data_IF_534298664464
#
_entry.id   IF_534298664464
#
_cell.length_a   1.000
_cell.length_b   1.000
_cell.length_c   1.000
_cell.angle_alpha   90.00
_cell.angle_beta   90.00
_cell.angle_gamma   90.00
#
_symmetry.space_group_name_H-M   'P 1'
#
loop_
_entity.id
_entity.type
_entity.pdbx_description
1 polymer ?
#
# COMPACT_ATOMS: atom_id res chain seq x y z
N UNK A 1 1.18 -4.91 -1.20
CA UNK A 1 2.06 -6.07 -2.04
C UNK A 1 1.50 -5.96 -3.47
N UNK A 2 1.73 -5.99 -4.53
CA UNK A 2 1.37 -6.44 -5.70
C UNK A 2 0.78 -7.76 -6.12
N UNK A 3 1.93 -8.98 -5.07
CA UNK A 3 1.56 -10.55 -5.21
C UNK A 3 0.08 -10.86 -4.88
N UNK A 4 -0.03 -10.43 -3.30
CA UNK A 4 -0.81 -10.57 -2.41
C UNK A 4 -2.62 -10.23 -2.96
N UNK A 5 -2.73 -8.78 -3.71
CA UNK A 5 -3.74 -8.58 -4.11
C UNK A 5 -4.02 -9.28 -5.81
N UNK A 6 -3.33 -9.86 -6.38
CA UNK A 6 -3.40 -10.49 -7.30
C UNK A 6 -3.85 -12.26 -7.44
N UNK A 7 -3.55 -12.15 -6.25
CA UNK A 7 -4.12 -13.61 -5.42
C UNK A 7 -5.28 -13.98 -5.52
N UNK A 8 -5.90 -12.37 -4.56
CA UNK A 8 -6.88 -12.84 -3.58
C UNK A 8 -7.90 -11.72 -5.18
N UNK A 9 -7.40 -11.37 -6.24
CA UNK A 9 -8.38 -10.95 -7.41
C UNK A 9 -8.94 -12.19 -8.23
N UNK A 10 -7.85 -13.02 -8.35
CA UNK A 10 -7.94 -14.22 -8.92
C UNK A 10 -8.95 -15.36 -8.23
N UNK A 11 -8.76 -15.27 -6.79
CA UNK A 11 -9.58 -15.86 -6.31
C UNK A 11 -11.26 -15.68 -6.04
N UNK A 12 -11.29 -13.79 -5.44
CA UNK A 12 -12.87 -13.51 -5.67
C UNK A 12 -13.17 -13.61 -7.24
N UNK A 13 -12.40 -13.74 -8.30
CA UNK A 13 -13.24 -14.03 -9.38
C UNK A 13 -13.73 -15.22 -9.93
N UNK A 14 -13.38 -16.40 -9.06
CA UNK A 14 -13.82 -17.52 -9.37
C UNK A 14 -14.71 -17.95 -8.25
N UNK A 15 -15.16 -17.65 -7.28
CA UNK A 15 -15.76 -17.29 -5.93
C UNK A 15 -16.74 -16.63 -5.47
N UNK A 16 -16.14 -15.26 -5.99
CA UNK A 16 -17.19 -14.15 -5.47
C UNK A 16 -18.72 -13.98 -5.48
N UNK A 17 -18.65 -14.79 -6.28
CA UNK A 17 -20.81 -15.13 -6.68
C UNK A 17 -21.63 -15.82 -5.44
N UNK A 18 -20.43 -16.52 -5.02
CA UNK A 18 -21.10 -17.08 -3.60
C UNK A 18 -21.96 -16.15 -2.56
N UNK A 19 -21.15 -15.25 -2.51
CA UNK A 19 -21.70 -13.94 -1.48
C UNK A 19 -22.47 -12.26 -2.22
N UNK A 20 -22.91 -13.10 -3.42
CA UNK A 20 -23.75 -12.17 -3.84
C UNK A 20 -22.77 -11.11 -4.95
N UNK A 21 -21.87 -11.23 -5.26
CA UNK A 21 -20.96 -10.50 -6.51
C UNK A 21 -20.73 -10.65 -7.75
N UNK A 22 -21.10 -9.74 -8.96
CA UNK A 22 -20.74 -10.07 -9.92
C UNK A 22 -19.15 -10.79 -10.11
N UNK A 23 -18.52 -11.66 -10.87
CA UNK A 23 -17.93 -12.35 -10.90
C UNK A 23 -16.65 -10.98 -11.79
N UNK A 24 -17.90 -10.26 -12.58
CA UNK A 24 -16.96 -9.32 -13.73
C UNK A 24 -16.51 -7.99 -12.92
N UNK A 25 -16.40 -7.76 -11.88
CA UNK A 25 -16.59 -6.16 -10.94
C UNK A 25 -15.47 -5.62 -11.92
N UNK A 26 -15.88 -4.45 -12.07
CA UNK A 26 -14.59 -3.35 -12.20
C UNK A 26 -13.48 -3.12 -10.74
N UNK A 27 -12.19 -3.54 -10.89
CA UNK A 27 -11.60 -2.25 -10.03
C UNK A 27 -10.94 -1.42 -10.44
N UNK A 28 -11.51 -0.47 -8.78
CA UNK A 28 -11.52 0.82 -9.26
C UNK A 28 -9.61 1.09 -8.74
N UNK A 29 -9.32 2.21 -9.26
CA UNK A 29 -8.06 3.09 -8.47
C UNK A 29 -8.45 3.88 -7.74
N UNK A 30 -7.69 4.87 -6.96
CA UNK A 30 -7.65 5.91 -6.35
C UNK A 30 -8.01 6.34 -6.72
N UNK A 31 -7.76 7.36 -7.80
CA UNK A 31 -8.79 8.15 -8.66
C UNK A 31 -10.49 8.47 -8.82
N UNK A 32 -10.55 6.83 -8.80
CA UNK A 32 -11.93 6.01 -8.91
C UNK A 32 -12.65 6.28 -7.69
N UNK A 33 -11.87 5.85 -6.90
CA UNK A 33 -12.47 5.76 -5.08
C UNK A 33 -12.86 7.60 -5.07
N UNK A 34 -11.78 8.50 -5.23
CA UNK A 34 -11.97 9.70 -4.71
C UNK A 34 -12.92 9.93 -5.58
N UNK A 35 -13.12 9.77 -6.27
CA UNK A 35 -14.59 10.14 -7.38
C UNK A 35 -16.00 10.02 -7.13
N UNK A 36 -15.47 8.46 -6.57
CA UNK A 36 -17.00 8.33 -5.92
C UNK A 36 -17.19 8.79 -4.02
N UNK A 37 -16.33 8.88 -3.53
CA UNK A 37 -16.18 9.84 -2.32
C UNK A 37 -16.67 11.30 -2.63
N UNK A 38 -16.34 11.73 -3.87
CA UNK A 38 -16.73 13.29 -3.90
C UNK A 38 -17.87 12.95 -4.33
N UNK A 39 -18.71 12.10 -4.83
CA UNK A 39 -19.97 11.62 -5.70
C UNK A 39 -20.91 11.65 -4.32
N UNK A 40 -20.55 10.49 -3.58
CA UNK A 40 -21.22 10.32 -2.32
C UNK A 40 -21.46 11.69 -1.43
N UNK A 41 -20.23 13.05 -1.27
CA UNK A 41 -20.23 14.26 -0.61
C UNK A 41 -21.82 14.78 -1.01
N UNK A 42 -21.39 14.98 -2.02
CA UNK A 42 -22.10 15.89 -3.30
C UNK A 42 -24.25 15.39 -2.82
N UNK A 43 -24.20 13.86 -2.55
CA UNK A 43 -25.47 13.88 -2.46
C UNK A 43 -26.09 13.86 -1.12
N UNK A 44 -24.57 14.18 -0.15
CA UNK A 44 -24.97 14.20 1.30
C UNK A 44 -25.07 16.03 1.66
N UNK A 45 -25.00 16.48 0.62
CA UNK A 45 -24.88 18.04 1.10
C UNK A 45 -23.12 18.42 1.57
N UNK A 46 -22.55 17.31 1.79
CA UNK A 46 -21.03 17.73 2.82
C UNK A 46 -19.83 18.29 1.63
N UNK A 47 -19.98 19.45 2.34
CA UNK A 47 -18.77 20.18 1.47
C UNK A 47 -17.49 19.93 1.60
N UNK A 48 -16.53 20.28 0.83
CA UNK A 48 -15.02 20.29 0.95
C UNK A 48 -14.86 21.09 2.37
N UNK A 49 -15.33 22.19 2.54
CA UNK A 49 -14.66 22.87 3.51
C UNK A 49 -15.39 22.46 5.34
N UNK A 50 -16.21 21.42 5.19
CA UNK A 50 -16.40 21.12 6.21
C UNK A 50 -15.39 19.51 6.14
N UNK A 51 -15.29 18.69 5.43
CA UNK A 51 -14.52 17.69 5.52
C UNK A 51 -13.82 17.37 3.92
N UNK A 52 -12.46 17.21 3.98
CA UNK A 52 -11.89 17.00 2.57
C UNK A 52 -12.26 15.95 1.88
N UNK A 53 -12.57 15.38 0.89
CA UNK A 53 -12.81 14.05 0.11
C UNK A 53 -11.73 13.30 0.59
N UNK A 54 -9.68 13.75 0.84
CA UNK A 54 -8.80 12.96 0.50
C UNK A 54 -8.69 12.35 2.27
N UNK A 55 -9.05 13.23 2.90
CA UNK A 55 -9.66 12.47 4.53
C UNK A 55 -10.44 11.48 4.54
N UNK A 56 -11.78 11.67 3.83
CA UNK A 56 -12.46 11.08 3.97
C UNK A 56 -12.15 9.31 3.12
N UNK A 57 -11.67 9.32 1.83
CA UNK A 57 -10.90 8.51 1.20
C UNK A 57 -10.17 7.61 2.08
N UNK A 58 -9.39 8.48 2.91
CA UNK A 58 -7.89 7.83 3.89
C UNK A 58 -8.88 6.90 4.79
N UNK A 59 -10.32 7.03 5.70
CA UNK A 59 -10.70 6.90 7.07
C UNK A 59 -11.57 5.77 6.14
N UNK A 60 -12.09 5.89 4.86
CA UNK A 60 -12.81 4.59 4.47
C UNK A 60 -11.78 3.34 4.60
N UNK A 61 -10.73 3.92 3.95
CA UNK A 61 -9.47 2.68 3.62
C UNK A 61 -8.65 2.01 4.77
N UNK A 62 -8.93 2.74 5.57
CA UNK A 62 -8.07 2.40 7.27
C UNK A 62 -9.36 1.72 7.75
N UNK A 63 -10.52 1.95 7.79
CA UNK A 63 -11.67 1.09 8.54
C UNK A 63 -11.43 -0.32 7.42
N UNK A 64 -11.89 -0.42 6.49
CA UNK A 64 -11.55 -1.54 5.48
C UNK A 64 -10.53 -2.44 5.54
N UNK A 65 -9.10 -1.99 6.33
CA UNK A 65 -8.14 -2.62 6.40
C UNK A 65 -7.94 -3.22 7.73
N UNK A 66 -8.73 -2.35 8.75
CA UNK A 66 -9.23 -3.06 10.05
C UNK A 66 -10.28 -4.01 9.91
N UNK A 67 -11.21 -4.25 8.84
CA UNK A 67 -12.44 -5.19 8.77
C UNK A 67 -13.54 -4.08 9.60
N UNK A 68 -13.59 -2.87 9.57
CA UNK A 68 -14.37 -2.41 10.62
C UNK A 68 -15.70 -1.80 9.11
N UNK A 69 -16.30 -2.48 9.27
CA UNK A 69 -18.08 -1.99 8.19
C UNK A 69 -18.49 -0.61 8.55
N UNK A 70 -19.12 -0.18 7.52
CA UNK A 70 -19.66 0.83 7.58
C UNK A 70 -20.42 1.66 8.63
N UNK A 71 -21.46 0.46 9.07
CA UNK A 71 -22.62 0.36 10.61
C UNK A 71 -21.36 0.59 11.71
N UNK A 72 -20.25 -0.39 11.89
CA UNK A 72 -19.26 -0.07 13.21
C UNK A 72 -18.71 0.55 13.30
N UNK A 73 -18.60 1.45 12.20
CA UNK A 73 -17.36 3.06 12.05
C UNK A 73 -18.43 4.12 12.40
N UNK A 74 -19.84 3.56 11.82
CA UNK A 74 -20.85 4.97 12.54
C UNK A 74 -21.43 4.67 14.20
N UNK A 75 -21.57 3.48 14.13
CA UNK A 75 -21.42 3.26 15.71
C UNK A 75 -20.28 3.90 16.79
N UNK A 76 -19.11 3.94 16.15
CA UNK A 76 -18.21 4.20 17.29
C UNK A 76 -17.87 5.59 16.91
N UNK A 77 -18.43 6.43 15.86
CA UNK A 77 -18.33 7.62 15.84
C UNK A 77 -18.84 8.52 16.61
N UNK A 78 -17.63 9.14 17.66
CA UNK A 78 -18.06 9.86 18.88
C UNK A 78 -17.78 11.53 18.42
N UNK A 79 -17.73 11.91 17.18
CA UNK A 79 -17.11 13.17 16.95
C UNK A 79 -17.98 13.50 15.45
N UNK A 80 -18.47 15.06 15.43
CA UNK A 80 -19.39 15.28 14.20
C UNK A 80 -18.77 14.89 13.14
N UNK A 81 -17.48 15.01 12.84
CA UNK A 81 -16.75 15.06 11.83
C UNK A 81 -16.34 13.66 11.28
N UNK A 82 -16.78 12.67 12.29
CA UNK A 82 -16.75 11.48 11.77
C UNK A 82 -17.91 10.36 11.59
N UNK A 83 -18.80 11.19 12.01
CA UNK A 83 -20.17 10.96 11.85
C UNK A 83 -20.34 11.22 10.33
N UNK A 84 -19.89 12.50 9.93
CA UNK A 84 -20.00 12.71 8.37
C UNK A 84 -18.83 11.65 7.98
N UNK A 85 -17.39 11.42 7.93
CA UNK A 85 -17.44 10.15 7.20
C UNK A 85 -18.50 8.84 7.21
N UNK A 86 -18.80 8.48 8.34
CA UNK A 86 -19.84 7.42 8.41
C UNK A 86 -21.29 7.21 7.15
N UNK A 87 -21.31 8.70 7.02
CA UNK A 87 -22.60 8.44 6.44
C UNK A 87 -22.18 8.49 5.12
N UNK A 88 -20.58 9.17 4.60
CA UNK A 88 -20.17 9.54 3.45
C UNK A 88 -19.98 7.78 3.05
N UNK A 89 -19.31 6.93 4.03
CA UNK A 89 -19.00 5.19 4.02
C UNK A 89 -20.05 4.92 3.76
N UNK A 90 -21.01 5.27 4.42
CA UNK A 90 -22.43 3.69 3.95
C UNK A 90 -23.03 4.55 2.34
N UNK A 91 -22.88 5.48 2.23
CA UNK A 91 -23.10 6.37 0.79
C UNK A 91 -22.33 5.34 -0.14
N UNK A 92 -20.92 6.01 0.13
CA UNK A 92 -20.09 5.35 -0.78
C UNK A 92 -19.95 3.87 -1.13
N UNK A 93 -20.87 2.95 -0.41
CA UNK A 93 -20.62 1.50 -0.50
C UNK A 93 -22.20 1.37 -1.23
N UNK A 94 -22.90 1.76 -1.11
CA UNK A 94 -23.81 1.75 -1.80
C UNK A 94 -23.89 1.87 -3.45
N UNK A 95 -23.03 2.99 -3.92
CA UNK A 95 -22.79 3.23 -4.80
C UNK A 95 -21.71 2.32 -5.45
N UNK A 96 -20.99 2.37 -5.15
CA UNK A 96 -19.41 1.61 -5.71
C UNK A 96 -20.36 -0.10 -5.98
N UNK A 97 -21.03 -0.87 -4.70
CA UNK A 97 -22.01 -2.17 -4.95
C UNK A 97 -23.16 -1.80 -6.23
N UNK A 98 -23.56 -0.88 -6.45
CA UNK A 98 -24.29 -0.34 -7.63
C UNK A 98 -23.91 -0.18 -9.03
N UNK A 99 -22.70 0.22 -8.90
CA UNK A 99 -21.30 -0.03 -9.65
C UNK A 99 -20.88 -0.82 -10.57
N UNK A 100 -21.04 -1.95 -9.68
CA UNK A 100 -20.21 -3.17 -10.29
C UNK A 100 -19.17 -3.14 -9.56
N UNK A 101 -18.26 -2.22 -8.70
CA UNK A 101 -17.04 -2.12 -8.46
C UNK A 101 -16.62 -2.81 -7.16
N UNK A 102 -15.15 -2.82 -7.58
CA UNK A 102 -14.43 -3.24 -5.88
C UNK A 102 -13.18 -2.07 -6.08
N UNK A 103 -12.92 -1.60 -5.04
CA UNK A 103 -11.26 -1.06 -4.74
C UNK A 103 -10.64 -2.23 -4.18
N UNK A 104 -9.48 -1.63 -3.90
CA UNK A 104 -8.45 -2.70 -3.72
C UNK A 104 -8.20 -2.78 -2.00
N UNK A 105 -8.75 -2.25 -1.52
CA UNK A 105 -9.26 -2.36 -0.11
C UNK A 105 -10.55 -3.49 0.06
N UNK A 106 -11.72 -3.14 -1.10
CA UNK A 106 -12.57 -4.26 -1.28
C UNK A 106 -12.39 -5.43 -1.32
N UNK A 107 -11.13 -6.00 -2.37
CA UNK A 107 -10.49 -7.47 -2.68
C UNK A 107 -10.43 -7.96 -1.62
N UNK A 108 -9.67 -7.48 -0.67
CA UNK A 108 -9.50 -7.79 0.74
C UNK A 108 -10.80 -7.81 1.84
N UNK A 109 -11.47 -7.52 1.61
CA UNK A 109 -12.62 -7.34 2.69
C UNK A 109 -13.95 -8.08 2.50
N UNK A 110 -13.48 -8.69 1.05
CA UNK A 110 -14.85 -9.30 0.10
C UNK A 110 -14.24 -10.41 0.75
N UNK A 111 -12.89 -10.93 0.45
CA UNK A 111 -12.26 -12.07 0.50
C UNK A 111 -12.74 -12.54 1.65
N UNK A 112 -11.84 -11.78 2.76
CA UNK A 112 -11.94 -12.16 4.33
C UNK A 112 -14.10 -12.40 4.52
N UNK A 113 -14.91 -11.59 4.08
CA UNK A 113 -16.30 -12.17 3.97
C UNK A 113 -16.36 -13.16 3.12
N UNK A 114 -16.33 -14.01 2.29
CA UNK A 114 -16.10 -14.54 1.23
C UNK A 114 -15.57 -15.99 2.11
N UNK A 115 -14.66 -15.85 3.10
CA UNK A 115 -14.51 -16.97 3.99
C UNK A 115 -15.10 -16.93 4.84
N UNK A 116 -15.79 -16.00 5.60
CA UNK A 116 -16.67 -16.10 6.73
C UNK A 116 -18.24 -16.76 6.67
N UNK A 117 -18.40 -16.39 5.64
CA UNK A 117 -19.55 -16.27 4.61
C UNK A 117 -19.64 -18.08 4.24
N UNK A 118 -19.10 -18.62 3.60
CA UNK A 118 -18.78 -19.76 2.96
C UNK A 118 -17.77 -20.82 3.18
N UNK A 119 -18.11 -21.59 4.30
CA UNK A 119 -17.07 -22.78 4.30
C UNK A 119 -16.15 -23.62 3.05
N UNK A 120 -17.44 -23.85 2.23
CA UNK A 120 -17.11 -25.04 1.40
C UNK A 120 -16.08 -24.08 0.31
N UNK A 121 -16.01 -22.94 0.22
CA UNK A 121 -15.64 -21.98 -0.59
C UNK A 121 -13.82 -21.67 0.24
N UNK A 122 -14.23 -21.45 1.46
CA UNK A 122 -12.85 -21.12 2.03
C UNK A 122 -12.07 -22.98 2.35
N UNK A 123 -12.73 -23.59 2.58
CA UNK A 123 -12.36 -25.40 2.60
C UNK A 123 -11.46 -25.44 1.36
N UNK A 124 -12.30 -25.30 0.37
CA UNK A 124 -11.68 -24.96 -1.10
C UNK A 124 -9.86 -24.80 -1.11
N UNK A 125 -10.28 -23.41 -0.66
CA UNK A 125 -8.94 -22.92 -1.18
C UNK A 125 -7.67 -22.87 0.37
N UNK A 126 -8.48 -23.32 1.25
CA UNK A 126 -7.48 -23.83 2.15
C UNK A 126 -6.79 -25.07 1.87
N UNK A 127 -7.31 -26.17 1.51
CA UNK A 127 -6.69 -26.94 0.65
C UNK A 127 -6.27 -27.02 -0.58
N UNK A 128 -6.43 -26.07 -1.75
CA UNK A 128 -5.77 -25.81 -2.92
C UNK A 128 -4.14 -25.15 -2.67
N UNK A 129 -4.42 -24.76 -1.25
CA UNK A 129 -2.78 -23.85 -0.96
C UNK A 129 -2.23 -24.92 0.32
N UNK A 130 -1.41 -25.72 -0.34
CA UNK A 130 -0.72 -26.88 0.32
C UNK A 130 0.32 -25.82 0.99
N UNK A 131 1.09 -25.00 0.91
CA UNK A 131 2.27 -24.21 1.22
C UNK A 131 2.14 -23.02 1.18
N UNK A 132 2.20 -22.19 2.15
CA UNK A 132 2.03 -20.48 2.00
C UNK A 132 3.29 -19.84 2.58
N UNK A 133 3.87 -19.21 1.86
CA UNK A 133 5.14 -18.56 2.24
C UNK A 133 4.61 -16.67 1.93
N UNK A 134 4.71 -15.94 2.84
CA UNK A 134 4.65 -14.74 3.06
C UNK A 134 5.92 -13.94 2.86
N UNK A 135 6.28 -13.00 2.61
CA UNK A 135 7.73 -11.92 2.42
C UNK A 135 6.71 -10.77 3.38
N UNK A 136 7.99 -10.04 3.99
CA UNK A 136 7.35 -8.61 4.46
C UNK A 136 6.04 -8.97 5.14
N UNK A 137 6.28 -9.66 6.33
CA UNK A 137 4.86 -10.00 6.97
C UNK A 137 4.55 -8.87 7.87
N UNK A 138 5.80 -8.29 8.44
CA UNK A 138 5.33 -7.10 9.59
C UNK A 138 5.14 -5.82 8.75
N UNK A 139 4.67 -5.81 7.71
CA UNK A 139 3.84 -4.98 6.67
C UNK A 139 2.30 -5.53 6.19
N UNK A 140 1.83 -6.65 6.67
CA UNK A 140 0.56 -6.79 6.92
C UNK A 140 -0.46 -6.33 7.66
N UNK A 141 -1.90 -5.88 6.80
CA UNK A 141 -2.89 -5.26 8.09
C UNK A 141 -3.65 -6.61 8.36
N UNK A 142 -4.66 -6.12 9.04
CA UNK A 142 -5.70 -6.92 9.52
C UNK A 142 -6.59 -8.10 8.62
N UNK A 143 -6.63 -7.26 7.76
CA UNK A 143 -7.50 -8.30 6.81
C UNK A 143 -7.02 -8.98 5.96
N UNK A 144 -5.14 -8.40 5.37
CA UNK A 144 -4.49 -9.76 4.89
C UNK A 144 -4.28 -11.00 6.06
N UNK A 145 -4.29 -10.52 7.34
CA UNK A 145 -4.09 -11.64 7.85
C UNK A 145 -5.14 -12.50 8.54
N UNK A 146 -6.24 -11.73 8.38
CA UNK A 146 -7.72 -12.52 8.27
C UNK A 146 -7.72 -13.80 7.49
N UNK A 147 -7.13 -13.17 6.42
CA UNK A 147 -7.25 -13.79 4.97
C UNK A 147 -5.99 -15.55 4.81
N UNK A 148 -4.43 -14.77 5.55
CA UNK A 148 -3.92 -15.45 5.85
C UNK A 148 -4.76 -16.75 6.95
N UNK A 149 -5.21 -16.28 7.87
CA UNK A 149 -5.94 -17.22 8.84
C UNK A 149 -6.55 -18.26 8.08
N UNK A 150 -7.39 -18.04 7.24
CA UNK A 150 -8.56 -18.28 6.44
C UNK A 150 -7.82 -19.59 5.79
N UNK A 151 -6.77 -19.45 5.26
CA UNK A 151 -6.31 -20.27 4.25
C UNK A 151 -5.41 -21.34 4.20
N UNK A 152 -4.71 -21.20 6.13
CA UNK A 152 -4.20 -22.00 6.94
C UNK A 152 -4.72 -23.30 7.17
N UNK A 153 -4.34 -24.62 6.32
CA UNK A 153 -4.96 -26.02 6.84
C UNK A 153 -4.59 -26.24 8.02
N UNK A 154 -5.11 -27.54 7.96
CA UNK A 154 -4.62 -28.39 9.76
C UNK A 154 -3.14 -28.93 9.34
N UNK A 155 -2.55 -28.72 8.16
CA UNK A 155 -1.73 -29.52 7.88
C UNK A 155 -0.22 -27.73 8.62
N UNK A 156 -0.52 -26.81 8.61
CA UNK A 156 -0.17 -25.48 9.18
C UNK A 156 1.46 -25.51 8.54
N UNK A 157 1.67 -25.68 6.54
CA UNK A 157 2.48 -25.39 6.14
C UNK A 157 2.70 -23.60 5.76
N UNK A 158 2.88 -23.12 6.72
CA UNK A 158 2.38 -21.59 6.45
C UNK A 158 4.86 -21.47 7.09
N UNK A 159 4.87 -20.64 5.72
CA UNK A 159 6.15 -19.94 6.49
C UNK A 159 6.23 -18.48 6.36
N UNK A 160 6.45 -17.35 7.43
CA UNK A 160 6.71 -15.99 7.17
C UNK A 160 7.92 -15.29 7.47
N UNK A 161 8.13 -14.62 6.47
CA UNK A 161 9.55 -13.62 6.83
C UNK A 161 9.12 -11.84 7.09
N UNK A 162 9.77 -11.71 8.01
CA UNK A 162 9.77 -10.49 7.82
C UNK A 162 11.08 -9.64 8.83
N UNK A 163 10.61 -8.12 9.42
CA UNK A 163 11.66 -7.52 10.14
C UNK A 163 10.87 -6.84 10.84
N UNK A 164 10.13 -6.69 11.94
CA UNK A 164 9.80 -5.55 12.40
C UNK A 164 10.35 -4.12 12.51
N UNK A 165 11.75 -4.65 12.39
CA UNK A 165 12.35 -3.20 12.39
C UNK A 165 12.30 -2.33 11.33
N UNK A 166 12.04 -2.57 10.25
CA UNK A 166 11.74 -2.10 9.09
C UNK A 166 10.09 -1.55 8.30
N UNK A 167 9.45 -2.24 9.70
CA UNK A 167 7.86 -1.83 9.20
C UNK A 167 7.62 0.04 10.01
N UNK A 168 7.40 0.22 8.33
CA UNK A 168 7.24 1.60 7.97
C UNK A 168 5.90 1.87 7.08
N UNK A 169 4.93 1.05 6.73
CA UNK A 169 3.56 1.21 6.51
C UNK A 169 2.22 1.19 7.45
N UNK A 170 2.48 1.84 8.51
CA UNK A 170 1.85 1.81 9.52
C UNK A 170 0.29 2.71 8.99
N UNK A 171 0.66 3.86 8.32
CA UNK A 171 0.33 4.83 7.97
C UNK A 171 -0.76 4.18 6.44
N UNK A 172 -0.63 3.11 6.22
CA UNK A 172 -1.64 1.90 4.91
C UNK A 172 -2.45 0.92 5.89
N UNK A 173 -2.31 1.14 7.30
CA UNK A 173 -3.50 0.06 8.31
C UNK A 173 -2.19 -0.94 8.08
N UNK A 174 -0.87 -1.25 8.17
CA UNK A 174 0.57 -2.03 8.11
C UNK A 174 0.44 -2.15 9.77
N UNK A 175 0.01 -3.50 10.41
CA UNK A 175 0.01 -3.76 11.79
C UNK A 175 1.33 -4.71 12.11
N UNK A 176 2.63 -4.26 12.41
CA UNK A 176 3.89 -4.87 13.06
C UNK A 176 3.57 -6.20 13.96
N UNK A 177 2.61 -5.92 14.59
CA UNK A 177 2.34 -6.99 15.73
C UNK A 177 2.07 -8.30 15.18
N UNK A 178 1.48 -8.15 13.95
CA UNK A 178 1.28 -9.27 13.00
C UNK A 178 2.16 -10.49 13.54
N UNK A 179 3.43 -9.87 13.33
CA UNK A 179 4.91 -10.73 13.21
C UNK A 179 5.31 -10.97 14.87
N UNK A 180 5.37 -10.02 15.10
CA UNK A 180 5.08 -10.41 17.23
C UNK A 180 4.68 -11.60 17.75
N UNK A 181 3.40 -11.69 17.21
CA UNK A 181 2.29 -12.51 17.85
C UNK A 181 2.62 -13.73 17.16
N UNK A 182 2.90 -13.99 15.50
CA UNK A 182 3.08 -15.39 14.74
C UNK A 182 2.98 -16.77 15.58
N UNK A 183 3.99 -16.74 16.60
CA UNK A 183 4.46 -18.06 17.51
C UNK A 183 2.75 -18.37 18.46
N UNK A 184 2.23 -17.10 18.96
CA UNK A 184 0.85 -17.53 19.63
C UNK A 184 -0.17 -17.61 18.53
N UNK A 185 -0.03 -16.69 17.48
CA UNK A 185 -1.04 -17.59 16.68
C UNK A 185 -0.94 -18.78 15.80
N UNK A 186 -0.10 -19.28 15.38
CA UNK A 186 0.74 -20.50 15.03
C UNK A 186 1.58 -21.03 16.01
N UNK A 187 0.72 -22.18 16.87
CA UNK A 187 1.35 -22.74 18.17
C UNK A 187 1.86 -23.46 17.41
N UNK A 188 3.88 -24.16 17.80
CA UNK A 188 4.33 -24.96 17.23
C UNK A 188 5.26 -24.28 16.28
N UNK A 189 5.45 -22.85 15.78
CA UNK A 189 6.05 -21.95 15.05
C UNK A 189 6.97 -22.28 15.58
N UNK A 190 8.50 -22.39 14.46
CA UNK A 190 10.24 -22.40 14.74
C UNK A 190 10.23 -21.38 14.40
N UNK A 191 11.00 -19.92 15.66
CA UNK A 191 11.46 -19.01 15.24
C UNK A 191 13.15 -18.76 14.71
N UNK A 192 13.26 -18.34 13.27
CA UNK A 192 14.62 -18.49 12.95
C UNK A 192 15.40 -17.05 12.92
N UNK A 193 16.41 -16.52 13.68
CA UNK A 193 16.90 -15.27 13.35
C UNK A 193 18.07 -15.19 12.36
N UNK A 194 17.53 -14.09 11.37
CA UNK A 194 18.89 -13.80 10.40
C UNK A 194 19.18 -12.97 10.68
N UNK A 195 20.25 -12.94 11.54
CA UNK A 195 21.38 -11.62 12.41
C UNK A 195 22.17 -10.87 11.01
N UNK A 196 23.05 -11.87 10.39
CA UNK A 196 24.48 -11.73 9.56
C UNK A 196 23.62 -10.78 8.71
N UNK A 197 23.83 -9.43 8.47
CA UNK A 197 23.86 -8.20 7.40
C UNK A 197 24.90 -8.87 6.19
N UNK A 198 24.51 -8.63 5.14
CA UNK A 198 25.81 -8.76 4.13
C UNK A 198 25.67 -7.33 2.99
N UNK A 199 24.65 -6.67 3.50
CA UNK A 199 24.28 -5.28 2.73
C UNK A 199 25.62 -4.12 2.84
N UNK A 200 25.28 -4.04 4.32
CA UNK A 200 26.11 -2.45 5.18
C UNK A 200 27.46 -3.24 6.02
N UNK A 201 27.96 -2.20 6.40
CA UNK A 201 28.93 -2.13 6.88
C UNK A 201 28.83 -2.04 8.27
N UNK A 202 29.70 -2.02 9.05
CA UNK A 202 29.46 -1.57 10.51
C UNK A 202 28.55 -0.61 11.10
N UNK A 203 29.30 0.86 10.61
CA UNK A 203 29.07 2.22 11.12
C UNK A 203 27.48 2.19 10.76
N UNK A 204 27.07 1.40 9.52
CA UNK A 204 25.77 1.71 9.20
C UNK A 204 24.64 1.17 10.32
N UNK A 205 25.21 -0.24 10.45
CA UNK A 205 24.38 -1.29 11.45
C UNK A 205 24.37 -0.37 12.44
N UNK A 206 25.21 -0.29 13.08
CA UNK A 206 25.59 0.62 14.62
C UNK A 206 24.44 1.73 14.32
N UNK A 207 24.80 2.58 13.51
CA UNK A 207 23.91 3.83 13.43
C UNK A 207 22.57 3.19 13.22
N UNK A 208 21.75 2.03 12.75
CA UNK A 208 20.49 1.75 12.52
C UNK A 208 19.96 1.23 13.88
N UNK A 209 21.02 0.19 14.37
CA UNK A 209 20.90 -0.20 15.89
C UNK A 209 20.84 0.75 17.28
N UNK A 210 21.39 2.23 16.50
CA UNK A 210 21.10 2.77 17.66
C UNK A 210 19.86 3.90 17.34
N UNK A 211 19.05 3.90 16.69
CA UNK A 211 17.64 4.55 16.45
C UNK A 211 16.68 3.91 16.42
N UNK A 212 16.92 2.15 16.34
CA UNK A 212 15.87 1.28 16.50
C UNK A 212 15.49 0.57 18.08
N UNK A 213 16.66 0.79 18.58
CA UNK A 213 16.37 0.57 19.99
C UNK A 213 15.84 1.77 21.10
N UNK A 214 15.37 2.65 20.32
CA UNK A 214 14.48 3.76 20.44
C UNK A 214 12.71 3.60 20.59
N UNK A 215 12.75 2.54 20.53
CA UNK A 215 11.20 1.73 19.95
C UNK A 215 10.94 0.64 21.23
N UNK A 216 10.28 0.76 21.69
CA UNK A 216 9.81 0.33 22.70
C UNK A 216 9.36 -1.56 22.71
N UNK A 217 8.42 -1.48 21.73
CA UNK A 217 8.17 -2.69 20.80
C UNK A 217 8.77 -3.33 19.89
N UNK A 218 9.29 -4.13 20.12
CA UNK A 218 10.34 -5.07 18.98
C UNK A 218 11.07 -5.96 19.54
N UNK A 219 11.25 -7.13 18.27
CA UNK A 219 12.15 -7.81 18.56
C UNK A 219 13.42 -7.62 19.03
N UNK A 220 13.93 -8.71 19.84
CA UNK A 220 15.39 -8.49 20.62
C UNK A 220 15.89 -9.38 19.29
N UNK A 221 17.00 -8.69 19.04
CA UNK A 221 17.86 -9.16 17.76
C UNK A 221 19.25 -8.32 17.61
N UNK A 222 20.29 -8.77 16.84
CA UNK A 222 21.37 -8.15 17.22
C UNK A 222 21.99 -8.03 15.53
N UNK A 223 21.90 -7.63 14.68
CA UNK A 223 22.34 -7.48 14.09
C UNK A 223 24.03 -7.36 13.58
N UNK A 224 24.86 -8.18 12.91
CA UNK A 224 26.08 -8.06 12.84
C UNK A 224 26.42 -8.17 11.11
N UNK A 225 27.70 -7.83 10.93
CA UNK A 225 28.23 -8.10 9.59
C UNK A 225 29.81 -8.29 9.85
N UNK A 226 30.19 -9.18 8.70
CA UNK A 226 31.51 -9.39 8.38
C UNK A 226 32.56 -8.25 7.74
N UNK A 227 31.92 -7.17 7.22
CA UNK A 227 32.04 -6.19 5.78
C UNK A 227 33.10 -4.99 6.40
N UNK A 228 33.48 -5.16 8.19
CA UNK A 228 34.45 -4.51 8.82
C UNK A 228 33.21 -3.38 9.34
N UNK A 229 34.02 -1.75 9.92
CA UNK A 229 33.77 -0.77 10.12
C UNK A 229 33.17 0.51 8.56
N UNK A 230 33.58 0.42 7.94
CA UNK A 230 33.47 1.16 7.04
C UNK A 230 33.51 2.60 6.90
N UNK A 231 32.68 3.33 6.12
CA UNK A 231 33.01 4.88 6.32
C UNK A 231 31.65 5.01 7.23
N UNK A 232 32.19 6.48 8.03
CA UNK A 232 31.18 6.58 9.29
C UNK A 232 29.75 7.24 8.73
N UNK A 233 29.11 7.13 9.21
CA UNK A 233 27.83 8.12 8.85
C UNK A 233 28.03 9.52 8.93
N UNK A 234 27.54 10.35 8.15
CA UNK A 234 27.41 11.77 8.03
C UNK A 234 26.04 11.98 8.19
N UNK A 235 25.82 13.50 9.19
CA UNK A 235 24.66 13.81 9.43
C UNK A 235 24.97 15.00 8.87
N UNK A 236 24.21 15.89 8.07
CA UNK A 236 24.53 17.44 7.34
C UNK A 236 23.23 17.82 8.20
N UNK A 237 22.95 19.48 8.84
CA UNK A 237 21.96 19.94 8.74
C UNK A 237 22.03 20.95 7.24
N UNK A 238 21.51 21.15 6.88
CA UNK A 238 21.05 22.07 5.42
C UNK A 238 19.87 22.88 5.78
N UNK A 239 19.82 24.20 4.82
CA UNK A 239 19.10 25.23 5.44
C UNK A 239 17.55 24.85 4.51
N UNK A 240 18.12 24.85 3.25
CA UNK A 240 16.74 24.82 2.69
C UNK A 240 17.10 23.38 1.57
N UNK A 241 15.58 23.23 0.94
CA UNK A 241 15.63 22.27 0.18
C UNK A 241 16.48 22.00 -1.10
N UNK A 242 16.78 23.34 -1.63
CA UNK A 242 17.46 23.77 -2.66
C UNK A 242 19.08 23.73 -2.28
N UNK A 243 19.09 23.79 -1.25
CA UNK A 243 20.55 23.78 -0.81
C UNK A 243 20.98 22.18 -0.92
N UNK A 244 20.03 21.25 0.25
CA UNK A 244 20.63 20.09 0.34
C UNK A 244 20.37 19.40 -0.83
N UNK A 245 19.62 19.59 -2.61
CA UNK A 245 19.69 19.09 -3.33
C UNK A 245 21.18 18.98 -4.00
N UNK A 246 21.15 20.66 -4.03
CA UNK A 246 22.85 20.97 -4.80
C UNK A 246 24.14 20.26 -4.07
N UNK A 247 23.81 20.45 -2.48
CA UNK A 247 25.22 19.69 -1.39
C UNK A 247 25.06 18.03 -2.11
N UNK A 248 23.65 17.48 -2.21
CA UNK A 248 24.04 15.87 -3.04
C UNK A 248 24.60 16.01 -4.35
N UNK A 249 24.20 16.83 -5.10
CA UNK A 249 24.35 16.33 -6.54
C UNK A 249 26.54 17.05 -6.36
N UNK A 250 26.83 17.85 -5.56
CA UNK A 250 27.90 18.34 -5.64
C UNK A 250 28.93 17.50 -5.15
N UNK A 251 28.48 15.98 -4.22
CA UNK A 251 29.20 15.24 -3.29
C UNK A 251 29.30 14.25 -4.00
N UNK A 252 28.25 13.83 -4.93
CA UNK A 252 28.28 12.78 -6.16
C UNK A 252 29.76 13.33 -7.21
N UNK A 253 28.93 14.23 -7.90
CA UNK A 253 29.80 14.93 -9.23
C UNK A 253 31.36 14.74 -8.68
N UNK A 254 31.61 15.02 -7.70
CA UNK A 254 33.35 14.91 -6.66
C UNK A 254 33.42 13.37 -6.95
N UNK A 255 32.98 12.56 -6.23
CA UNK A 255 33.23 11.36 -5.85
C UNK A 255 33.23 10.53 -7.42
N UNK A 256 32.67 10.87 -8.52
CA UNK A 256 32.81 10.40 -9.72
C UNK A 256 33.86 11.29 -10.51
N UNK A 257 34.38 12.41 -10.11
CA UNK A 257 35.59 13.31 -10.66
C UNK A 257 36.47 13.04 -10.21
N UNK A 258 37.55 12.56 -9.15
CA UNK A 258 38.31 11.70 -8.68
C UNK A 258 38.11 9.83 -8.62
N UNK A 259 37.39 9.92 -9.81
CA UNK A 259 37.34 8.11 -10.19
C UNK A 259 37.02 7.27 -9.05
N UNK A 260 36.53 7.59 -7.48
CA UNK A 260 36.42 7.01 -6.78
C UNK A 260 35.27 5.90 -6.54
N UNK A 261 34.25 6.84 -7.11
CA UNK A 261 32.91 5.69 -8.04
C UNK A 261 32.01 6.35 -9.39
N UNK A 262 31.26 5.39 -9.68
CA UNK A 262 30.47 5.73 -10.91
C UNK A 262 29.07 6.18 -10.68
N UNK A 263 28.42 6.67 -11.56
CA UNK A 263 26.74 7.22 -11.11
C UNK A 263 26.23 6.13 -10.69
N UNK A 264 26.42 5.10 -11.30
CA UNK A 264 24.76 4.02 -11.00
C UNK A 264 25.47 3.19 -9.25
N UNK A 265 26.58 3.51 -8.73
CA UNK A 265 26.81 3.21 -7.43
C UNK A 265 25.88 4.53 -6.51
N UNK A 266 25.33 5.28 -6.88
CA UNK A 266 24.54 6.14 -5.92
C UNK A 266 23.08 6.00 -5.84
N UNK A 267 22.08 5.73 -4.54
CA UNK A 267 21.30 6.11 -4.57
C UNK A 267 20.98 7.54 -3.87
N UNK A 268 19.68 7.96 -4.28
CA UNK A 268 19.26 8.99 -3.51
C UNK A 268 17.75 8.71 -2.88
N UNK A 269 17.34 8.54 -1.71
CA UNK A 269 16.28 8.22 -1.02
C UNK A 269 15.31 9.48 0.06
N UNK A 270 14.19 9.81 -0.85
CA UNK A 270 13.28 10.70 -0.29
C UNK A 270 12.36 10.25 0.33
N UNK A 271 11.35 10.89 1.22
CA UNK A 271 9.90 10.70 1.99
C UNK A 271 9.27 11.16 1.22
N UNK A 272 8.86 11.98 0.47
CA UNK A 272 8.20 12.66 -0.46
C UNK A 272 7.83 12.70 -2.20
N UNK A 273 7.34 12.39 -2.63
CA UNK A 273 7.66 12.65 -4.21
C UNK A 273 7.55 13.98 -4.30
N UNK A 274 7.07 15.37 -3.81
CA UNK A 274 7.46 16.69 -4.11
C UNK A 274 9.11 16.93 -4.05
N UNK A 275 9.76 16.18 -3.07
CA UNK A 275 11.19 16.18 -2.82
C UNK A 275 12.37 16.06 -4.60
N UNK A 276 11.44 15.02 -5.15
CA UNK A 276 12.20 14.46 -6.60
C UNK A 276 12.51 15.62 -7.03
N UNK A 277 11.60 17.10 -7.47
CA UNK A 277 11.86 17.82 -8.24
C UNK A 277 13.02 18.90 -8.57
N UNK A 278 13.13 19.14 -6.59
CA UNK A 278 14.92 20.32 -6.36
C UNK A 278 15.59 19.23 -6.87
N UNK A 279 15.76 18.26 -6.01
CA UNK A 279 16.79 17.12 -6.97
C UNK A 279 17.17 17.09 -8.73
N UNK A 280 15.99 16.65 -8.93
CA UNK A 280 16.08 16.32 -10.59
C UNK A 280 16.73 18.00 -11.61
N UNK A 281 16.53 19.16 -10.60
CA UNK A 281 17.03 20.52 -11.42
C UNK A 281 18.63 20.51 -10.89
N UNK A 282 18.64 20.13 -9.68
CA UNK A 282 20.49 20.20 -9.28
C UNK A 282 21.05 19.28 -10.46
N UNK A 283 20.94 17.94 -10.39
CA UNK A 283 21.07 17.08 -11.41
C UNK A 283 20.94 17.19 -12.97
N UNK A 284 20.57 17.79 -13.28
CA UNK A 284 20.36 18.49 -14.77
C UNK A 284 21.16 19.68 -14.80
N UNK A 285 21.42 20.08 -13.70
CA UNK A 285 22.10 21.63 -13.77
C UNK A 285 23.56 21.15 -13.83
N UNK A 286 24.24 20.12 -12.99
CA UNK A 286 25.45 19.38 -12.64
C UNK A 286 25.76 18.29 -13.94
N UNK A 287 24.77 18.43 -15.08
CA UNK A 287 24.84 17.49 -16.09
C UNK A 287 24.76 15.26 -15.69
N UNK A 288 24.76 15.59 -13.82
CA UNK A 288 24.78 13.96 -13.57
C UNK A 288 23.73 13.10 -14.16
N UNK A 289 23.85 12.04 -15.09
CA UNK A 289 22.71 11.15 -15.25
C UNK A 289 21.71 10.68 -13.92
N UNK A 290 20.65 10.27 -14.00
CA UNK A 290 19.91 10.14 -13.18
C UNK A 290 18.48 9.54 -13.41
N UNK A 291 17.85 7.92 -13.09
CA UNK A 291 16.69 7.54 -13.26
C UNK A 291 15.80 7.47 -12.05
N UNK A 292 14.49 8.20 -11.92
CA UNK A 292 13.99 7.83 -10.78
C UNK A 292 12.80 6.81 -10.77
N UNK A 293 13.28 5.98 -9.52
CA UNK A 293 12.05 4.66 -9.24
C UNK A 293 10.77 5.04 -8.79
N UNK A 294 9.94 4.41 -9.61
CA UNK A 294 8.43 5.03 -8.99
C UNK A 294 7.98 6.06 -9.33
N UNK A 295 7.94 6.67 -10.69
CA UNK A 295 7.67 7.35 -11.22
C UNK A 295 6.22 7.04 -11.85
N UNK A 296 5.90 8.14 -12.63
CA UNK A 296 4.15 7.80 -13.22
C UNK A 296 4.42 6.72 -13.77
N UNK A 297 3.92 5.61 -13.73
CA UNK A 297 3.38 4.19 -13.96
C UNK A 297 2.81 4.65 -15.23
N UNK A 298 3.36 3.33 -16.28
CA UNK A 298 2.61 3.71 -17.89
C UNK A 298 0.78 3.66 -17.57
N UNK A 299 0.37 2.32 -17.17
CA UNK A 299 -0.73 2.91 -16.72
C UNK A 299 -1.94 4.25 -16.01
N UNK A 300 -1.05 4.93 -15.22
CA UNK A 300 -1.89 5.91 -14.66
C UNK A 300 -1.56 7.02 -15.73
N UNK A 301 -0.50 6.93 -16.44
CA UNK A 301 -0.73 8.19 -18.43
C UNK A 301 -2.20 8.24 -18.50
N UNK A 302 -2.68 9.76 -18.96
CA UNK A 302 -3.73 9.88 -18.96
C UNK A 302 -4.32 9.02 -20.16
N UNK A 303 -3.72 8.89 -21.23
CA UNK A 303 -4.16 8.13 -22.63
C UNK A 303 -4.57 6.81 -22.57
N UNK A 304 -3.70 6.45 -21.81
CA UNK A 304 -3.94 4.67 -21.18
C UNK A 304 -5.31 4.47 -19.95
N UNK A 305 -5.18 5.64 -19.20
CA UNK A 305 -6.81 5.47 -18.32
C UNK A 305 -7.81 5.63 -19.23
N UNK A 306 -7.80 6.43 -20.32
CA UNK A 306 -8.94 7.13 -21.44
C UNK A 306 -9.09 5.59 -22.24
N UNK A 307 -8.26 4.87 -22.21
CA UNK A 307 -8.35 3.59 -23.31
C UNK A 307 -9.00 2.53 -22.45
N UNK A 308 -8.22 2.45 -21.14
CA UNK A 308 -9.21 1.12 -20.35
C UNK A 308 -10.80 1.52 -19.44
N UNK A 309 -10.72 3.03 -19.40
CA UNK A 309 -11.66 3.03 -19.43
C UNK A 309 -13.17 2.56 -20.27
N UNK A 310 -12.82 3.01 -21.48
CA UNK A 310 -13.90 2.49 -22.98
C UNK A 310 -13.55 0.94 -22.88
N UNK A 311 -12.42 0.28 -22.11
CA UNK A 311 -12.70 -1.23 -22.23
C UNK A 311 -13.41 -1.83 -21.02
N UNK A 312 -13.75 -0.79 -20.03
CA UNK A 312 -14.17 -1.10 -18.99
C UNK A 312 -15.67 -1.22 -19.03
N UNK A 313 -16.44 -0.14 -19.73
CA UNK A 313 -17.71 0.25 -20.26
C UNK A 313 -18.11 -0.84 -21.24
N UNK A 314 -16.56 -1.57 -21.63
CA UNK A 314 -17.39 -2.55 -22.51
C UNK A 314 -18.01 -4.18 -22.07
N UNK A 315 -16.94 -3.88 -20.94
CA UNK A 315 -16.86 -5.03 -19.99
C UNK A 315 -18.02 -4.89 -18.90
N UNK A 316 -18.34 -3.92 -18.22
CA UNK A 316 -19.32 -3.48 -17.71
C UNK A 316 -20.37 -2.25 -17.54
N UNK A 317 -21.34 -2.27 -18.34
CA UNK A 317 -22.02 -0.98 -18.75
C UNK A 317 -22.29 0.09 -17.83
N UNK A 318 -22.52 -0.53 -16.40
CA UNK A 318 -23.08 0.12 -15.64
C UNK A 318 -21.58 1.27 -15.00
N UNK A 319 -20.71 1.04 -15.35
CA UNK A 319 -19.30 1.62 -14.77
C UNK A 319 -19.31 3.30 -15.27
N UNK A 320 -19.87 3.79 -14.16
CA UNK A 320 -20.43 5.24 -14.20
C UNK A 320 -18.89 6.03 -14.48
N UNK A 321 -18.27 5.83 -13.44
CA UNK A 321 -16.88 6.11 -13.34
C UNK A 321 -16.13 6.49 -14.51
N UNK A 322 -15.85 5.09 -15.53
CA UNK A 322 -15.56 4.63 -16.64
C UNK A 322 -16.54 5.59 -17.69
N UNK A 323 -17.27 5.41 -17.76
CA UNK A 323 -18.27 6.34 -18.17
C UNK A 323 -18.19 8.05 -18.50
N UNK A 324 -18.19 8.33 -16.95
CA UNK A 324 -18.06 10.53 -17.30
C UNK A 324 -16.72 10.19 -17.78
N UNK A 325 -15.50 9.33 -17.59
CA UNK A 325 -14.38 9.67 -17.73
C UNK A 325 -14.07 10.18 -19.19
N UNK A 326 -15.75 9.18 -20.33
CA UNK A 326 -14.80 8.94 -21.19
C UNK A 326 -15.88 9.67 -22.76
N UNK A 327 -17.16 10.42 -21.46
CA UNK A 327 -17.89 10.85 -22.10
C UNK A 327 -18.10 11.66 -23.43
N UNK A 328 -16.87 13.20 -23.08
CA UNK A 328 -15.89 13.76 -23.69
C UNK A 328 -14.90 13.35 -24.06
N UNK A 329 -14.36 12.25 -24.53
CA UNK A 329 -12.89 11.91 -24.92
C UNK A 329 -13.54 10.82 -26.21
N UNK A 330 -12.85 11.45 -27.24
CA UNK A 330 -12.99 12.58 -28.01
C UNK A 330 -13.83 13.49 -27.64
N UNK A 331 -14.09 14.68 -27.65
CA UNK A 331 -14.84 15.77 -26.88
C UNK A 331 -16.60 15.52 -28.40
N UNK A 332 -17.30 15.38 -27.58
CA UNK A 332 -18.70 15.03 -28.18
C UNK A 332 -19.55 16.16 -28.01
N UNK A 333 -19.33 17.41 -27.06
CA UNK A 333 -20.34 18.47 -26.90
C UNK A 333 -21.47 17.89 -26.20
N UNK A 334 -21.12 17.08 -25.01
CA UNK A 334 -22.07 16.77 -23.94
C UNK A 334 -21.62 17.14 -22.60
N UNK A 335 -22.34 18.44 -22.49
CA UNK A 335 -22.72 19.67 -21.28
C UNK A 335 -23.42 18.49 -19.65
#
# INVERSE_FOLDING_TARGET
SVIFHGIVVSLLRLSVAFIGIDPNFVIYDENDRQGLVKQAMKQLHIGDKQVKARAVSSAISNAKNELVSPTEFSATAQYPFQKSIGEIYELYEKLRKKAGALDFDDLLTETDRLFRENDTVRSKWSFHFTHILIDEYQDTNAAQYAIVKSLVNEERNICVVGDDWQSIYSWRGADFTNILNFERDFTGAVIVKLEQNYRSTGSILEAANNVITKNQQRTDKKLWTAEGAGAPVQVHGIYDEAEEAQTVASRISAQVAIGARHYGEFAVLYRTNAQSYTLERAFLQQRIPYQIVGGVRFYDRKEIKDVVAYLRLIYQPNDRMSFSRIVNIPTRGIG
#
